data_IF_389034836211
#
_entry.id   IF_389034836211
#
_cell.length_a   1.000
_cell.length_b   1.000
_cell.length_c   1.000
_cell.angle_alpha   90.00
_cell.angle_beta   90.00
_cell.angle_gamma   90.00
#
_symmetry.space_group_name_H-M   'P 1'
#
loop_
_entity.id
_entity.type
_entity.pdbx_description
1 polymer ?
#
# COMPACT_ATOMS: atom_id res chain seq x y z
N UNK A 1 -36.59 -12.67 8.57
CA UNK A 1 -37.18 -11.74 7.68
C UNK A 1 -37.87 -10.28 7.85
N UNK A 2 -36.88 -9.19 8.47
CA UNK A 2 -37.70 -7.88 8.83
C UNK A 2 -36.41 -7.02 8.47
N UNK A 3 -36.82 -6.25 6.81
CA UNK A 3 -35.81 -5.23 6.65
C UNK A 3 -36.23 -4.07 6.89
N UNK A 4 -35.69 -3.34 7.64
CA UNK A 4 -35.68 -1.79 7.80
C UNK A 4 -34.91 -0.69 6.91
N UNK A 5 -35.76 -0.34 5.98
CA UNK A 5 -34.65 0.56 5.35
C UNK A 5 -34.86 2.34 5.91
N UNK A 6 -33.79 2.65 6.13
CA UNK A 6 -33.18 4.18 6.66
C UNK A 6 -32.70 4.77 5.31
N UNK A 7 -33.83 5.81 4.72
CA UNK A 7 -33.36 6.84 3.78
C UNK A 7 -32.51 8.16 4.07
N UNK A 8 -31.23 7.95 3.87
CA UNK A 8 -30.37 9.25 3.84
C UNK A 8 -30.49 9.95 2.50
N UNK A 9 -30.22 10.90 2.09
CA UNK A 9 -30.25 11.70 1.18
C UNK A 9 -29.19 11.28 0.37
N UNK A 10 -28.84 10.40 -0.68
CA UNK A 10 -28.21 10.83 -2.25
C UNK A 10 -26.89 10.04 -2.17
N UNK A 11 -26.41 9.23 -1.85
CA UNK A 11 -25.84 8.24 -2.48
C UNK A 11 -25.68 6.61 -1.81
N UNK A 12 -25.91 5.73 -2.58
CA UNK A 12 -25.76 3.95 -2.63
C UNK A 12 -24.78 4.04 -2.76
N UNK A 13 -24.29 3.39 -1.52
CA UNK A 13 -22.92 2.84 -1.38
C UNK A 13 -23.35 1.37 -1.13
N UNK A 14 -22.87 0.62 -1.69
CA UNK A 14 -23.06 -1.10 -1.41
C UNK A 14 -21.29 -1.27 -1.77
N UNK A 15 -20.76 -1.64 -1.11
CA UNK A 15 -19.38 -2.45 -1.11
C UNK A 15 -19.21 -3.24 0.42
N UNK A 16 -19.53 -4.46 0.88
CA UNK A 16 -19.07 -5.19 1.89
C UNK A 16 -17.45 -5.45 1.30
N UNK A 17 -16.49 -4.92 2.58
CA UNK A 17 -15.24 -5.81 2.95
C UNK A 17 -14.79 -4.85 4.22
N UNK A 18 -14.75 -5.42 5.24
CA UNK A 18 -14.03 -4.83 6.42
C UNK A 18 -14.22 -3.38 7.40
N UNK A 19 -14.74 -4.32 8.73
CA UNK A 19 -14.91 -3.27 10.10
C UNK A 19 -13.82 -2.22 10.06
N UNK A 20 -14.23 -1.24 11.26
CA UNK A 20 -14.82 -0.99 12.21
C UNK A 20 -15.01 0.19 12.83
N UNK A 21 -15.85 1.25 12.54
CA UNK A 21 -16.38 2.61 13.24
C UNK A 21 -16.65 2.13 14.66
N UNK A 22 -15.61 2.42 15.27
CA UNK A 22 -15.77 2.62 17.33
C UNK A 22 -14.51 3.50 17.79
N UNK A 23 -14.62 4.88 17.14
CA UNK A 23 -13.87 5.73 18.42
C UNK A 23 -14.75 6.20 19.31
N UNK A 24 -14.61 5.43 20.38
CA UNK A 24 -14.48 5.46 21.50
C UNK A 24 -13.05 5.46 22.71
N UNK A 25 -12.81 6.65 22.69
CA UNK A 25 -11.56 6.94 23.28
C UNK A 25 -11.22 5.76 24.80
N UNK A 26 -9.89 5.29 23.99
CA UNK A 26 -9.33 3.79 24.69
C UNK A 26 -7.53 4.60 24.00
N UNK A 27 -6.66 4.75 25.13
CA UNK A 27 -5.12 4.37 25.56
C UNK A 27 -4.48 4.19 23.81
N UNK A 28 -3.87 5.56 23.60
CA UNK A 28 -3.05 4.84 22.64
C UNK A 28 -1.65 4.24 22.92
N UNK A 29 -2.11 2.62 23.39
CA UNK A 29 -0.80 1.69 23.08
C UNK A 29 0.09 2.13 21.47
N UNK A 30 1.09 2.93 21.95
CA UNK A 30 1.57 2.74 20.36
C UNK A 30 2.33 1.00 20.47
N UNK A 31 1.61 0.15 20.47
CA UNK A 31 1.83 -0.84 19.61
C UNK A 31 2.53 -0.57 18.50
N UNK A 32 3.66 -0.29 17.70
CA UNK A 32 4.53 -0.02 16.41
C UNK A 32 3.13 -1.43 15.73
N UNK A 33 1.79 -1.55 15.37
CA UNK A 33 2.21 -2.55 14.41
C UNK A 33 2.57 -2.32 13.45
N UNK A 34 3.59 -3.44 13.81
CA UNK A 34 4.41 -3.73 12.53
C UNK A 34 3.89 -3.72 10.71
N UNK A 35 2.99 -2.69 10.49
CA UNK A 35 2.47 -3.43 8.97
C UNK A 35 3.52 -3.99 8.30
N UNK A 36 3.11 -4.93 7.60
CA UNK A 36 3.74 -4.94 6.00
C UNK A 36 3.83 -3.73 5.06
N UNK A 37 4.88 -3.87 4.45
CA UNK A 37 4.50 -2.88 3.68
C UNK A 37 3.79 -2.74 2.34
N UNK A 38 3.29 -3.89 2.54
CA UNK A 38 2.14 -4.45 1.34
C UNK A 38 1.09 -4.53 1.97
N UNK A 39 0.67 -3.81 2.66
CA UNK A 39 -0.58 -3.86 3.69
C UNK A 39 -1.63 -2.83 2.77
N UNK A 40 -2.67 -3.61 2.08
CA UNK A 40 -3.66 -2.47 0.59
C UNK A 40 -2.80 -2.09 -0.50
N UNK A 41 -1.74 -2.89 -0.60
CA UNK A 41 -1.02 -2.85 -1.79
C UNK A 41 -0.57 -4.40 -2.99
N UNK A 42 -1.83 -5.34 -2.63
CA UNK A 42 -1.87 -6.51 -3.38
C UNK A 42 -1.48 -6.42 -4.32
N UNK A 43 -0.73 -7.41 -5.52
CA UNK A 43 -1.05 -7.57 -6.60
C UNK A 43 -0.34 -5.76 -7.02
N UNK A 44 0.38 -5.06 -6.05
CA UNK A 44 1.16 -3.65 -6.68
C UNK A 44 2.54 -3.68 -6.38
N UNK A 45 3.11 -3.05 -7.03
CA UNK A 45 4.68 -2.59 -7.17
C UNK A 45 4.01 -1.27 -6.27
N UNK A 46 5.42 -0.84 -5.35
CA UNK A 46 5.34 0.04 -4.32
C UNK A 46 6.97 0.42 -4.26
N UNK A 47 7.67 1.94 -3.86
CA UNK A 47 8.45 2.14 -3.71
C UNK A 47 9.58 1.32 -2.69
N UNK A 48 11.08 0.82 -3.06
CA UNK A 48 11.41 0.30 -2.15
C UNK A 48 12.39 1.73 -0.97
N UNK A 49 11.75 2.18 0.49
CA UNK A 49 12.60 3.15 1.09
C UNK A 49 13.43 2.83 1.84
N UNK A 50 14.24 1.80 1.49
CA UNK A 50 15.20 1.34 1.92
C UNK A 50 16.70 1.42 0.50
N UNK A 51 15.97 1.48 0.07
CA UNK A 51 17.16 2.05 -1.64
C UNK A 51 17.14 3.41 -1.92
N UNK A 52 18.29 4.18 -1.52
CA UNK A 52 18.09 5.31 -1.86
C UNK A 52 18.72 5.92 -3.76
N UNK A 53 18.80 4.61 -4.02
CA UNK A 53 19.12 4.91 -5.71
C UNK A 53 17.84 5.03 -6.26
N UNK A 54 16.80 4.34 -5.88
CA UNK A 54 15.62 4.33 -6.65
C UNK A 54 15.38 3.01 -7.64
N UNK A 55 16.53 2.23 -7.47
CA UNK A 55 16.85 1.20 -8.76
C UNK A 55 15.97 -0.23 -8.08
N UNK A 56 15.29 -0.17 -7.08
CA UNK A 56 15.10 -1.28 -6.49
C UNK A 56 13.09 -1.29 -5.82
N UNK A 57 12.25 -1.82 -6.13
CA UNK A 57 10.85 -1.83 -6.06
C UNK A 57 10.57 -3.00 -5.22
N UNK A 58 9.49 -3.10 -4.26
CA UNK A 58 8.45 -3.84 -3.63
C UNK A 58 7.34 -4.57 -4.69
N UNK A 59 7.53 -5.71 -4.98
CA UNK A 59 6.51 -6.37 -5.77
C UNK A 59 5.87 -7.17 -4.43
N UNK A 60 4.30 -6.26 -4.15
CA UNK A 60 3.27 -7.32 -3.41
C UNK A 60 2.76 -8.16 -3.53
N UNK A 61 2.24 -9.21 -2.56
CA UNK A 61 1.44 -10.42 -2.73
C UNK A 61 0.38 -10.81 -1.54
N UNK A 62 -0.18 -11.01 -1.78
CA UNK A 62 -0.97 -11.73 -0.48
C UNK A 62 -0.47 -13.52 -0.85
N UNK A 63 -0.21 -13.98 -0.20
CA UNK A 63 0.01 -15.44 0.26
C UNK A 63 -1.24 -16.14 1.09
N UNK A 64 -2.12 -16.68 -0.01
CA UNK A 64 -2.91 -17.36 0.76
C UNK A 64 -2.78 -18.32 1.52
N UNK A 65 -1.78 -19.30 1.66
CA UNK A 65 -1.40 -20.20 2.05
C UNK A 65 -0.86 -20.44 3.76
N UNK A 66 -0.37 -19.08 3.75
CA UNK A 66 -0.43 -18.58 5.17
C UNK A 66 -0.71 -17.44 5.51
N UNK A 67 -1.66 -16.79 5.00
CA UNK A 67 -2.72 -15.59 5.42
C UNK A 67 -2.02 -14.33 5.77
N UNK A 68 -0.53 -14.45 4.75
CA UNK A 68 0.01 -13.10 4.76
C UNK A 68 0.33 -12.42 4.00
N UNK A 69 0.55 -10.76 4.08
CA UNK A 69 1.18 -10.20 2.58
C UNK A 69 2.94 -10.20 2.95
N UNK A 70 3.29 -10.75 1.42
CA UNK A 70 5.02 -10.58 1.12
C UNK A 70 5.06 -9.79 0.17
N UNK A 71 6.21 -9.47 0.28
CA UNK A 71 7.00 -7.82 -0.60
C UNK A 71 8.22 -9.20 -1.01
N UNK A 72 8.67 -8.85 -2.50
CA UNK A 72 9.77 -9.48 -3.35
C UNK A 72 10.76 -7.75 -3.48
N UNK A 73 11.72 -7.94 -3.47
CA UNK A 73 12.51 -6.53 -3.60
C UNK A 73 13.30 -7.15 -5.18
N UNK A 74 12.63 -6.21 -6.19
CA UNK A 74 13.23 -6.61 -7.40
C UNK A 74 13.84 -5.06 -7.97
N UNK A 75 14.83 -5.68 -9.31
CA UNK A 75 15.70 -4.34 -9.40
C UNK A 75 15.15 -3.75 -11.16
N UNK A 76 14.89 -2.53 -11.24
CA UNK A 76 14.25 -1.84 -12.39
C UNK A 76 15.68 -2.08 -13.10
N UNK A 77 15.31 -2.70 -14.77
CA UNK A 77 16.06 -3.23 -15.77
C UNK A 77 16.95 -1.77 -15.97
N UNK A 78 18.63 -2.11 -16.32
CA UNK A 78 19.45 -1.42 -17.07
C UNK A 78 19.54 0.34 -15.93
N UNK A 79 19.48 1.02 -15.84
CA UNK A 79 19.82 2.32 -15.86
C UNK A 79 18.42 3.31 -15.23
N UNK A 80 17.49 2.44 -15.37
CA UNK A 80 15.96 2.51 -14.93
C UNK A 80 16.15 3.04 -13.09
N UNK A 81 14.85 4.06 -12.65
CA UNK A 81 14.48 4.24 -11.47
C UNK A 81 12.87 3.78 -11.44
N UNK A 82 12.72 2.97 -10.15
CA UNK A 82 11.41 3.29 -9.74
C UNK A 82 10.45 4.45 -9.68
N UNK A 83 9.31 4.79 -9.93
CA UNK A 83 8.64 5.94 -10.18
C UNK A 83 7.67 5.68 -9.66
N UNK A 84 6.99 5.89 -7.87
CA UNK A 84 5.85 5.57 -7.18
C UNK A 84 4.37 6.04 -7.42
N UNK A 85 4.83 6.87 -8.42
CA UNK A 85 3.17 7.16 -8.60
C UNK A 85 2.71 6.46 -10.01
N UNK A 86 3.34 6.34 -11.10
CA UNK A 86 2.91 4.83 -12.00
C UNK A 86 3.48 3.79 -11.90
N UNK A 87 4.00 3.32 -10.75
CA UNK A 87 4.47 2.14 -10.74
C UNK A 87 5.38 1.74 -11.62
N UNK A 88 6.21 2.54 -12.14
CA UNK A 88 7.11 1.72 -13.23
C UNK A 88 8.18 2.00 -13.39
N UNK A 89 9.32 1.49 -13.95
CA UNK A 89 10.80 1.74 -13.93
C UNK A 89 10.96 2.45 -15.08
N UNK A 90 11.26 3.84 -14.93
CA UNK A 90 11.68 5.30 -15.83
C UNK A 90 12.78 5.40 -15.77
N UNK A 91 13.20 6.23 -17.02
CA UNK A 91 14.27 6.70 -16.99
C UNK A 91 14.45 8.45 -16.10
N UNK A 92 16.08 8.20 -15.71
CA UNK A 92 15.84 9.73 -15.03
C UNK A 92 15.88 10.96 -15.82
N UNK A 93 15.41 10.98 -16.59
CA UNK A 93 14.78 11.91 -17.26
C UNK A 93 13.12 12.24 -17.21
N UNK A 94 12.40 11.31 -16.76
CA UNK A 94 11.39 11.15 -16.44
C UNK A 94 10.79 11.55 -15.21
N UNK A 95 11.84 10.77 -14.02
CA UNK A 95 11.44 10.55 -12.55
C UNK A 95 13.07 10.97 -12.31
N UNK A 96 13.00 11.90 -11.29
CA UNK A 96 14.46 11.95 -9.98
C UNK A 96 14.48 11.35 -8.95
N UNK A 97 14.91 10.05 -8.74
CA UNK A 97 14.97 9.19 -7.28
C UNK A 97 15.19 10.80 -5.88
N UNK A 98 14.40 11.17 -5.39
CA UNK A 98 14.87 11.89 -4.25
C UNK A 98 16.00 11.57 -3.43
N UNK A 99 17.00 12.42 -3.55
CA UNK A 99 17.53 11.97 -2.74
C UNK A 99 17.46 12.30 -0.70
N UNK A 100 17.53 11.25 -0.41
CA UNK A 100 17.56 11.81 1.21
C UNK A 100 18.82 12.22 1.41
N UNK A 101 18.75 13.57 1.57
CA UNK A 101 19.50 14.36 2.49
C UNK A 101 19.32 14.07 3.64
N UNK A 102 20.31 13.60 4.23
CA UNK A 102 20.74 12.93 5.84
C UNK A 102 21.43 14.33 6.59
#
# INVERSE_FOLDING_TARGET
MLRIFVIFAGAFFWSSCGGQELFNTTIIESTTIISSPCDGFNGMRIANKTDPTCRTYLLCAFNYDIEEYESWTLICPGELVFRPLTRTCVTNKIYKCPTITT
#
